data_IF_763453526789
#
_entry.id   IF_763453526789
#
_cell.length_a   1.000
_cell.length_b   1.000
_cell.length_c   1.000
_cell.angle_alpha   90.00
_cell.angle_beta   90.00
_cell.angle_gamma   90.00
#
_symmetry.space_group_name_H-M   'P 1'
#
loop_
_entity.id
_entity.type
_entity.pdbx_description
1 polymer ?
#
# COMPACT_ATOMS: atom_id res chain seq x y z
N UNK A 1 -25.54 -0.21 -6.67
CA UNK A 1 -26.71 0.32 -6.40
C UNK A 1 -26.78 1.37 -7.62
N UNK A 2 -28.39 1.31 -7.67
CA UNK A 2 -28.53 2.13 -9.12
C UNK A 2 -28.82 3.41 -8.80
N UNK A 3 -28.22 4.48 -9.27
CA UNK A 3 -28.05 6.23 -8.56
C UNK A 3 -27.17 6.60 -8.37
N UNK A 4 -25.86 5.44 -7.48
CA UNK A 4 -24.48 5.76 -7.02
C UNK A 4 -23.38 6.54 -7.86
N UNK A 5 -23.69 6.95 -9.19
CA UNK A 5 -22.64 7.61 -10.25
C UNK A 5 -22.71 9.11 -9.65
N UNK A 6 -23.63 9.54 -8.92
CA UNK A 6 -23.75 10.57 -8.62
C UNK A 6 -23.33 11.47 -7.37
N UNK A 7 -23.14 10.41 -6.34
CA UNK A 7 -22.80 10.76 -5.15
C UNK A 7 -20.87 11.20 -4.98
N UNK A 8 -21.06 12.10 -3.88
CA UNK A 8 -19.74 12.25 -3.90
C UNK A 8 -19.02 11.33 -3.25
N UNK A 9 -17.46 11.27 -3.75
CA UNK A 9 -16.24 10.04 -3.70
C UNK A 9 -15.55 11.15 -2.54
N UNK A 10 -15.23 10.30 -1.51
CA UNK A 10 -14.12 10.53 -0.82
C UNK A 10 -12.68 9.31 -0.57
N UNK A 11 -11.81 9.67 -0.88
CA UNK A 11 -10.62 8.94 -0.68
C UNK A 11 -9.71 9.35 0.30
N UNK A 12 -9.64 8.73 1.53
CA UNK A 12 -8.58 9.56 1.91
C UNK A 12 -7.69 7.99 2.97
N UNK A 13 -6.91 8.88 3.06
CA UNK A 13 -5.48 8.10 4.16
C UNK A 13 -5.55 8.46 5.59
N UNK A 14 -5.30 7.97 6.51
CA UNK A 14 -5.37 8.46 7.75
C UNK A 14 -4.19 9.21 8.22
N UNK A 15 -3.93 9.85 9.29
CA UNK A 15 -2.86 10.99 9.35
C UNK A 15 -2.68 10.64 11.11
N UNK A 16 -1.51 11.49 11.74
CA UNK A 16 -1.86 11.81 12.76
C UNK A 16 -3.01 12.23 13.58
N UNK A 17 -3.69 12.38 12.42
CA UNK A 17 -4.87 13.71 13.03
C UNK A 17 -6.47 12.79 12.11
N UNK A 18 -6.65 12.06 12.19
CA UNK A 18 -7.69 11.06 10.97
C UNK A 18 -9.09 11.66 11.28
N UNK A 19 -9.39 12.23 12.30
CA UNK A 19 -10.51 12.47 12.72
C UNK A 19 -10.63 14.06 11.73
N UNK A 20 -9.85 14.92 11.63
CA UNK A 20 -9.73 16.43 11.14
C UNK A 20 -9.06 16.05 9.16
N UNK A 21 -8.47 14.89 9.34
CA UNK A 21 -8.43 14.78 7.90
C UNK A 21 -9.89 14.58 7.33
N UNK A 22 -10.91 13.70 7.80
CA UNK A 22 -12.19 12.83 7.70
C UNK A 22 -12.77 14.39 7.48
N UNK A 23 -13.19 15.16 8.56
CA UNK A 23 -13.82 16.48 8.37
C UNK A 23 -13.70 17.10 7.24
N UNK A 24 -11.81 17.44 6.82
CA UNK A 24 -11.57 18.26 5.92
C UNK A 24 -11.99 17.67 4.05
N UNK A 25 -11.77 16.18 4.06
CA UNK A 25 -11.88 15.52 2.78
C UNK A 25 -13.48 15.35 2.49
N UNK A 26 -14.24 15.63 3.54
CA UNK A 26 -15.68 15.20 3.14
C UNK A 26 -16.51 16.61 2.81
N UNK A 27 -15.55 17.82 3.46
CA UNK A 27 -16.37 19.26 3.15
C UNK A 27 -15.79 19.83 1.79
N UNK A 28 -14.53 19.25 1.36
CA UNK A 28 -13.47 19.48 0.29
C UNK A 28 -14.47 19.06 -1.20
N UNK A 29 -14.86 17.43 -0.58
CA UNK A 29 -15.57 16.59 -1.83
C UNK A 29 -17.21 17.41 -1.92
N UNK A 30 -17.71 17.84 -1.18
CA UNK A 30 -19.06 18.41 -0.73
C UNK A 30 -18.99 19.79 -1.19
N UNK A 31 -17.53 20.79 -1.86
CA UNK A 31 -17.68 21.86 -2.58
C UNK A 31 -17.68 22.91 -1.46
N UNK A 32 -17.07 22.71 -0.08
CA UNK A 32 -17.89 23.66 0.94
C UNK A 32 -16.79 24.63 1.58
N UNK A 33 -16.49 25.93 2.14
CA UNK A 33 -15.22 26.41 2.74
C UNK A 33 -14.72 25.81 3.81
N UNK A 34 -13.22 25.99 4.54
CA UNK A 34 -12.97 25.43 5.57
C UNK A 34 -13.80 25.77 6.84
N UNK A 35 -14.31 26.86 7.14
CA UNK A 35 -15.40 27.61 8.14
C UNK A 35 -16.38 26.50 7.92
N UNK A 36 -16.82 25.68 6.75
CA UNK A 36 -18.08 25.16 7.07
C UNK A 36 -17.63 23.15 7.37
N UNK A 37 -16.25 23.36 7.15
CA UNK A 37 -15.56 22.17 7.41
C UNK A 37 -15.00 22.10 9.43
N UNK A 38 -14.96 23.07 9.86
CA UNK A 38 -14.93 23.61 11.05
C UNK A 38 -16.08 22.49 12.00
N UNK A 39 -17.55 22.51 11.01
CA UNK A 39 -19.03 21.93 11.82
C UNK A 39 -18.85 20.76 12.03
N UNK A 40 -18.03 20.27 11.14
CA UNK A 40 -17.48 18.72 11.11
C UNK A 40 -16.89 18.27 12.22
N UNK A 41 -16.68 18.98 13.11
CA UNK A 41 -15.33 18.40 14.66
C UNK A 41 -16.23 17.28 15.41
N UNK A 42 -15.46 16.28 14.36
CA UNK A 42 -15.24 15.28 14.51
C UNK A 42 -15.44 14.40 16.30
N UNK A 43 -14.17 15.71 16.43
CA UNK A 43 -13.64 14.92 17.88
C UNK A 43 -14.67 15.53 19.16
N UNK A 44 -14.94 16.38 18.95
CA UNK A 44 -15.42 17.00 20.17
C UNK A 44 -16.80 16.88 19.95
N UNK A 45 -17.77 16.33 18.77
CA UNK A 45 -18.77 16.58 18.76
C UNK A 45 -19.02 15.85 17.49
N UNK A 46 -18.97 13.95 17.51
CA UNK A 46 -19.02 12.80 16.68
C UNK A 46 -20.66 12.66 16.92
N UNK A 47 -21.44 12.93 17.79
CA UNK A 47 -22.75 12.93 17.23
C UNK A 47 -23.94 13.39 16.36
N UNK A 48 -22.94 14.94 16.35
CA UNK A 48 -23.24 15.93 14.91
C UNK A 48 -22.89 15.49 13.67
N UNK A 49 -21.68 14.53 13.86
CA UNK A 49 -21.17 14.76 12.26
C UNK A 49 -22.08 13.74 11.24
N UNK A 50 -23.02 13.56 11.51
CA UNK A 50 -24.13 12.40 11.14
C UNK A 50 -25.45 13.68 10.38
N UNK A 51 -25.59 14.41 11.48
CA UNK A 51 -26.30 15.60 10.98
C UNK A 51 -25.74 16.73 10.26
N UNK A 52 -24.80 16.78 10.73
CA UNK A 52 -23.71 18.08 9.66
C UNK A 52 -23.30 17.42 8.14
N UNK A 53 -23.45 16.58 8.54
CA UNK A 53 -22.66 15.54 6.69
C UNK A 53 -24.11 15.52 6.01
N UNK A 54 -25.23 15.33 6.74
CA UNK A 54 -26.63 15.34 5.61
C UNK A 54 -26.91 16.37 5.63
N UNK A 55 -26.66 17.32 6.16
CA UNK A 55 -26.83 18.96 5.64
C UNK A 55 -26.05 19.44 4.71
N UNK A 56 -24.76 19.01 4.96
CA UNK A 56 -23.90 19.72 3.55
C UNK A 56 -24.30 18.72 2.58
N UNK A 57 -25.12 17.07 2.11
CA UNK A 57 -25.15 16.49 1.58
C UNK A 57 -26.45 17.01 0.81
N UNK A 58 -27.29 17.58 1.65
CA UNK A 58 -28.26 18.67 1.32
C UNK A 58 -28.23 20.25 0.59
N UNK A 59 -26.75 20.92 0.74
CA UNK A 59 -26.18 22.21 0.19
C UNK A 59 -25.80 21.87 -1.07
N UNK A 60 -24.95 20.76 -1.31
CA UNK A 60 -24.39 20.63 -2.73
C UNK A 60 -25.30 20.49 -3.28
N UNK A 61 -24.68 20.92 -4.83
CA UNK A 61 -25.26 21.23 -6.33
C UNK A 61 -25.72 19.95 -6.54
N UNK A 62 -27.45 20.37 -6.95
CA UNK A 62 -28.31 19.96 -7.13
C UNK A 62 -27.80 19.17 -8.54
N UNK A 63 -27.84 18.26 -8.53
CA UNK A 63 -27.57 16.95 -10.11
C UNK A 63 -28.78 17.22 -11.20
N UNK A 64 -28.09 18.34 -11.95
CA UNK A 64 -28.98 18.58 -13.18
C UNK A 64 -29.64 17.91 -13.86
N UNK A 65 -31.18 17.55 -12.62
CA UNK A 65 -32.38 16.18 -13.27
C UNK A 65 -33.44 16.19 -12.45
N UNK A 66 -34.08 17.06 -13.90
CA UNK A 66 -35.72 17.38 -12.74
C UNK A 66 -36.44 15.84 -12.88
N UNK A 67 -37.13 16.74 -11.28
CA UNK A 67 -37.83 15.30 -10.48
C UNK A 67 -37.92 15.78 -9.28
N UNK A 68 -38.95 16.28 -8.96
CA UNK A 68 -39.86 16.08 -7.73
C UNK A 68 -39.66 16.03 -6.16
N UNK A 69 -38.51 15.20 -6.31
CA UNK A 69 -37.67 14.99 -5.27
C UNK A 69 -36.31 14.67 -5.17
N UNK A 70 -35.81 15.73 -3.70
CA UNK A 70 -34.37 15.72 -4.08
C UNK A 70 -33.62 14.26 -3.99
N UNK A 71 -33.22 13.76 -4.69
CA UNK A 71 -32.56 12.69 -4.68
C UNK A 71 -32.12 12.53 -2.92
N UNK A 72 -31.92 11.22 -2.47
CA UNK A 72 -31.25 11.18 -1.23
C UNK A 72 -29.83 11.53 -1.44
N UNK A 73 -29.05 12.19 -1.53
CA UNK A 73 -27.47 12.47 -1.28
C UNK A 73 -26.79 11.37 -0.52
N UNK A 74 -26.13 10.67 -1.05
CA UNK A 74 -25.19 9.79 0.03
C UNK A 74 -23.60 10.67 -0.58
N UNK A 75 -22.81 10.10 0.39
CA UNK A 75 -21.45 10.03 0.15
C UNK A 75 -20.69 8.26 -0.11
N UNK A 76 -19.54 8.10 -0.57
CA UNK A 76 -19.00 7.32 -0.45
C UNK A 76 -17.62 7.71 0.22
N UNK A 77 -17.57 7.40 1.33
CA UNK A 77 -16.15 7.36 1.82
C UNK A 77 -15.26 6.30 1.92
N UNK A 78 -13.91 6.21 1.09
CA UNK A 78 -13.28 5.31 0.88
C UNK A 78 -11.90 5.71 2.11
N UNK A 79 -11.63 5.31 3.41
CA UNK A 79 -10.73 5.00 4.11
C UNK A 79 -9.19 4.01 3.47
N UNK A 80 -8.30 4.08 2.45
CA UNK A 80 -7.24 3.18 2.62
C UNK A 80 -6.43 3.72 3.69
N UNK A 81 -5.04 2.76 3.51
CA UNK A 81 -4.73 2.07 4.65
C UNK A 81 -4.86 2.57 6.16
N UNK A 82 -6.20 1.95 6.23
CA UNK A 82 -6.58 2.74 7.55
C UNK A 82 -5.67 2.21 9.33
N UNK A 83 -4.77 1.06 8.76
CA UNK A 83 -3.65 0.91 9.53
C UNK A 83 -3.36 2.38 10.10
N UNK A 84 -3.07 3.26 9.54
CA UNK A 84 -2.34 4.50 10.24
C UNK A 84 -3.20 5.03 10.91
N UNK A 85 -4.19 4.73 11.06
CA UNK A 85 -5.33 5.05 12.50
C UNK A 85 -4.53 4.63 13.33
N UNK A 86 -3.94 3.66 13.52
CA UNK A 86 -3.14 2.89 14.46
C UNK A 86 -1.65 3.69 14.60
N UNK A 87 -1.03 3.69 13.84
CA UNK A 87 0.69 4.29 13.75
C UNK A 87 0.78 5.16 14.23
N UNK A 88 -0.03 6.38 13.61
CA UNK A 88 0.36 7.39 13.18
C UNK A 88 -0.14 7.99 14.24
N UNK A 89 -1.94 7.97 14.84
CA UNK A 89 -2.05 8.99 15.54
C UNK A 89 -1.94 8.18 16.73
N UNK A 90 -1.51 9.15 17.83
CA UNK A 90 -0.91 8.77 19.57
C UNK A 90 -2.12 8.85 19.90
N UNK A 91 -3.12 9.71 19.61
CA UNK A 91 -4.46 10.14 20.28
C UNK A 91 -5.79 9.20 20.24
N UNK A 92 -5.80 8.13 21.87
CA UNK A 92 -7.05 7.03 21.85
C UNK A 92 -8.46 7.80 21.42
N UNK A 93 -8.28 9.12 22.34
CA UNK A 93 -9.57 10.01 22.19
C UNK A 93 -10.16 10.04 20.72
N UNK A 94 -9.00 10.83 19.52
CA UNK A 94 -9.22 11.12 18.60
C UNK A 94 -9.28 9.96 17.43
N UNK A 95 -8.46 8.87 17.87
CA UNK A 95 -8.84 7.06 17.16
C UNK A 95 -10.20 7.29 17.48
N UNK A 96 -10.45 6.79 18.44
CA UNK A 96 -12.17 6.14 18.93
C UNK A 96 -13.20 7.67 17.89
N UNK A 97 -12.85 9.20 18.18
CA UNK A 97 -14.20 9.89 17.43
C UNK A 97 -13.87 9.40 16.12
N UNK A 98 -12.85 9.14 15.19
CA UNK A 98 -12.79 8.97 14.01
C UNK A 98 -13.42 8.14 13.59
N UNK A 99 -13.34 6.98 14.45
CA UNK A 99 -14.07 5.16 14.52
C UNK A 99 -15.92 5.63 14.21
N UNK A 100 -15.45 6.19 15.78
CA UNK A 100 -17.46 6.42 15.67
C UNK A 100 -18.16 7.23 14.85
N UNK A 101 -17.50 8.39 14.28
CA UNK A 101 -18.10 8.98 13.37
C UNK A 101 -18.23 8.22 11.62
N UNK A 102 -17.30 7.60 11.54
CA UNK A 102 -17.28 6.59 10.09
C UNK A 102 -18.43 5.35 10.43
N UNK A 103 -18.34 4.80 11.65
CA UNK A 103 -19.58 3.95 11.82
C UNK A 103 -20.95 4.46 12.03
N UNK A 104 -20.97 5.42 12.57
CA UNK A 104 -22.22 6.78 12.91
C UNK A 104 -22.82 7.40 11.21
N UNK A 105 -21.89 7.37 10.64
CA UNK A 105 -22.37 7.84 8.90
C UNK A 105 -22.95 6.99 8.43
N UNK A 106 -22.17 5.34 8.53
CA UNK A 106 -22.39 4.26 7.67
C UNK A 106 -24.08 3.93 8.02
N UNK A 107 -24.23 3.86 9.78
CA UNK A 107 -25.48 3.63 10.49
C UNK A 107 -26.85 4.46 10.18
N UNK A 108 -26.88 5.21 9.74
CA UNK A 108 -27.39 6.54 10.77
C UNK A 108 -28.23 6.74 11.65
N UNK A 109 -29.38 7.25 12.03
CA UNK A 109 -30.06 7.73 12.97
C UNK A 109 -30.87 6.34 13.45
N UNK A 110 -31.15 5.73 12.50
CA UNK A 110 -32.29 4.86 12.53
C UNK A 110 -33.37 4.93 12.05
N UNK A 111 -33.58 6.57 11.49
CA UNK A 111 -34.53 7.31 11.56
C UNK A 111 -34.62 7.72 9.87
N UNK A 112 -33.99 8.25 8.97
CA UNK A 112 -34.03 8.03 8.08
C UNK A 112 -32.24 7.18 7.55
N UNK A 113 -32.52 7.33 5.96
CA UNK A 113 -31.35 6.15 5.16
C UNK A 113 -29.83 7.09 5.18
N UNK A 114 -29.34 6.11 5.87
CA UNK A 114 -27.97 6.36 6.14
C UNK A 114 -27.26 7.17 5.11
N UNK A 115 -26.34 8.66 5.12
CA UNK A 115 -25.81 9.41 4.64
C UNK A 115 -24.12 8.99 3.92
N UNK A 116 -23.64 8.10 4.43
CA UNK A 116 -22.71 7.04 3.63
C UNK A 116 -22.70 5.98 3.45
N UNK A 117 -21.81 5.68 2.78
CA UNK A 117 -21.17 3.99 2.92
C UNK A 117 -19.72 4.42 2.96
N UNK A 118 -19.30 3.86 3.77
CA UNK A 118 -18.29 3.54 4.14
C UNK A 118 -17.34 1.83 3.61
N UNK A 119 -16.14 2.35 3.00
CA UNK A 119 -15.08 0.92 2.70
C UNK A 119 -14.25 1.42 3.16
N UNK A 120 -13.45 0.59 3.69
CA UNK A 120 -12.34 0.68 5.25
C UNK A 120 -11.30 -0.54 4.43
N UNK A 121 -9.92 -0.04 3.53
CA UNK A 121 -9.29 -0.76 3.27
C UNK A 121 -7.77 -1.09 4.51
N UNK A 122 -7.95 -2.50 5.04
CA UNK A 122 -6.91 -2.47 5.87
C UNK A 122 -5.80 -3.65 5.67
N UNK A 123 -4.72 -3.86 6.10
CA UNK A 123 -4.03 -4.89 6.11
C UNK A 123 -4.27 -6.06 7.41
N UNK A 124 -4.47 -7.15 7.29
CA UNK A 124 -5.06 -8.52 7.87
C UNK A 124 -3.85 -8.72 8.91
N UNK A 125 -2.32 -8.08 9.39
CA UNK A 125 -2.19 -7.76 10.60
C UNK A 125 -2.64 -6.84 11.58
N UNK A 126 -3.25 -5.49 10.93
CA UNK A 126 -4.02 -4.92 11.84
C UNK A 126 -5.43 -5.13 12.02
N UNK A 127 -6.08 -6.22 11.64
CA UNK A 127 -7.07 -7.20 12.00
C UNK A 127 -7.52 -7.15 13.57
N UNK A 128 -6.36 -7.29 14.16
CA UNK A 128 -6.46 -7.83 15.46
C UNK A 128 -6.90 -6.21 16.41
N UNK A 129 -6.00 -5.30 15.51
CA UNK A 129 -6.66 -3.61 16.02
C UNK A 129 -7.87 -3.29 15.57
N UNK A 130 -8.54 -3.51 14.73
CA UNK A 130 -9.81 -2.97 14.36
C UNK A 130 -11.02 -4.03 15.12
N UNK A 131 -10.41 -5.12 15.88
CA UNK A 131 -11.38 -6.25 16.70
C UNK A 131 -11.17 -5.58 17.73
N UNK A 132 -10.10 -4.47 18.40
CA UNK A 132 -10.31 -4.12 20.05
C UNK A 132 -11.15 -3.11 19.60
N UNK A 133 -12.14 -2.20 18.83
CA UNK A 133 -12.79 -1.42 18.84
C UNK A 133 -14.76 -1.95 18.62
N UNK A 134 -15.16 -1.58 19.56
CA UNK A 134 -17.08 -2.17 19.64
C UNK A 134 -17.42 -1.65 18.15
N UNK A 135 -17.06 -0.91 18.01
CA UNK A 135 -18.02 -0.32 16.84
C UNK A 135 -17.93 -1.27 15.49
N UNK A 136 -16.22 -1.66 15.37
CA UNK A 136 -15.73 -1.64 14.07
C UNK A 136 -16.47 -3.68 14.44
N UNK A 137 -16.17 -4.39 15.71
CA UNK A 137 -17.15 -6.10 15.14
C UNK A 137 -18.06 -6.15 14.53
N UNK A 138 -19.26 -5.79 14.45
CA UNK A 138 -20.15 -6.08 13.23
C UNK A 138 -20.07 -5.82 12.40
N UNK A 139 -19.06 -4.68 11.73
CA UNK A 139 -18.43 -4.68 9.87
C UNK A 139 -17.62 -5.55 10.17
N UNK A 140 -16.68 -6.13 10.62
CA UNK A 140 -15.89 -7.00 10.36
C UNK A 140 -16.39 -8.71 10.37
N UNK A 141 -17.28 -8.69 11.17
CA UNK A 141 -18.55 -9.84 10.73
C UNK A 141 -18.98 -9.77 9.74
N UNK A 142 -19.67 -9.51 8.95
CA UNK A 142 -21.02 -9.11 8.24
C UNK A 142 -20.51 -8.51 7.32
N UNK A 143 -19.56 -7.51 7.00
CA UNK A 143 -19.11 -6.81 6.02
C UNK A 143 -17.85 -6.88 5.29
N UNK A 144 -17.15 -7.82 5.98
CA UNK A 144 -15.45 -7.77 4.88
C UNK A 144 -15.51 -8.35 3.85
N UNK A 145 -14.24 -8.18 2.95
CA UNK A 145 -14.12 -8.76 1.96
C UNK A 145 -12.51 -9.26 1.94
N UNK A 146 -12.61 -10.81 1.95
CA UNK A 146 -11.23 -11.03 2.12
C UNK A 146 -10.38 -10.78 0.78
N UNK A 147 -9.06 -9.82 0.61
CA UNK A 147 -8.55 -10.03 -0.77
C UNK A 147 -7.25 -11.10 -1.21
N UNK A 148 -7.15 -11.86 -1.55
CA UNK A 148 -6.06 -13.20 -1.64
C UNK A 148 -4.89 -12.41 -1.92
N UNK A 149 -3.73 -13.05 -2.30
CA UNK A 149 -3.03 -12.52 -2.91
C UNK A 149 -3.63 -13.19 -4.72
N UNK A 150 -3.15 -12.06 -5.68
CA UNK A 150 -3.27 -12.76 -6.89
C UNK A 150 -2.86 -13.64 -7.59
N UNK A 151 -3.60 -15.07 -8.49
CA UNK A 151 -3.55 -15.47 -8.99
C UNK A 151 -2.79 -15.33 -10.31
N UNK A 152 -1.41 -16.43 -11.02
CA UNK A 152 -0.89 -15.52 -12.05
C UNK A 152 -1.52 -15.29 -12.96
N UNK A 153 -3.28 -15.68 -13.44
CA UNK A 153 -4.05 -15.66 -14.39
C UNK A 153 -4.33 -14.08 -13.92
N UNK A 154 -4.72 -13.54 -12.90
CA UNK A 154 -5.18 -12.54 -12.76
C UNK A 154 -4.15 -11.22 -12.96
N UNK A 155 -2.94 -12.06 -12.76
CA UNK A 155 -1.90 -11.34 -12.91
C UNK A 155 -1.34 -11.00 -14.22
N UNK A 156 -1.51 -12.22 -14.97
CA UNK A 156 -1.69 -11.99 -16.40
C UNK A 156 -2.87 -10.73 -16.98
N UNK A 157 -3.92 -11.26 -16.26
CA UNK A 157 -4.94 -9.80 -16.63
C UNK A 157 -4.80 -8.39 -16.37
N UNK A 158 -3.99 -8.46 -15.34
CA UNK A 158 -3.05 -6.95 -14.71
C UNK A 158 -2.26 -6.40 -15.80
N UNK A 159 -1.60 -7.12 -16.50
CA UNK A 159 -0.35 -6.98 -17.46
C UNK A 159 -1.24 -6.67 -18.80
N UNK A 160 -2.37 -7.29 -19.58
CA UNK A 160 -2.57 -7.65 -20.65
C UNK A 160 -3.75 -6.35 -20.73
N UNK A 161 -4.85 -6.60 -20.12
CA UNK A 161 -6.07 -5.41 -19.97
C UNK A 161 -6.08 -4.62 -20.41
N UNK A 162 -4.91 -3.51 -19.44
CA UNK A 162 -4.46 -2.15 -19.24
C UNK A 162 -3.95 -1.99 -20.87
N UNK A 163 -3.18 -2.70 -21.26
CA UNK A 163 -1.99 -2.59 -22.59
C UNK A 163 -3.12 -2.49 -23.63
N UNK A 164 -4.37 -3.54 -23.65
CA UNK A 164 -5.35 -3.14 -24.53
C UNK A 164 -5.99 -2.13 -24.75
N UNK A 165 -6.51 -1.75 -23.46
CA UNK A 165 -7.15 -0.29 -22.91
C UNK A 165 -6.74 0.50 -23.68
N UNK A 166 -5.45 0.83 -24.24
CA UNK A 166 -4.91 2.07 -24.67
C UNK A 166 -4.17 1.89 -25.58
N UNK A 167 -4.56 0.66 -26.00
CA UNK A 167 -4.18 0.44 -27.96
C UNK A 167 -2.95 -0.38 -27.94
N UNK A 168 -2.42 -0.90 -26.85
CA UNK A 168 -0.92 -1.42 -26.97
C UNK A 168 -1.11 -3.30 -27.17
N UNK A 169 -0.31 -3.63 -27.91
CA UNK A 169 0.04 -4.55 -27.79
C UNK A 169 1.04 -5.47 -26.55
N UNK A 170 0.72 -6.58 -26.09
CA UNK A 170 2.84 -7.83 -25.54
C UNK A 170 2.10 -8.65 -26.04
N UNK A 171 3.79 -8.49 -26.43
CA UNK A 171 4.36 -9.64 -27.36
C UNK A 171 4.06 -11.25 -26.65
N UNK A 172 4.08 -11.93 -27.01
CA UNK A 172 3.62 -13.86 -26.77
C UNK A 172 5.28 -14.20 -26.11
N UNK A 173 4.95 -14.72 -24.66
CA UNK A 173 5.94 -14.78 -24.02
C UNK A 173 6.41 -13.67 -22.53
N UNK A 174 6.05 -12.66 -23.14
CA UNK A 174 6.68 -11.64 -22.15
C UNK A 174 5.72 -11.34 -20.78
N UNK A 175 4.92 -12.15 -21.23
CA UNK A 175 4.13 -12.10 -19.70
C UNK A 175 4.33 -13.29 -19.26
N UNK A 176 4.73 -14.32 -19.55
CA UNK A 176 5.29 -15.46 -19.19
C UNK A 176 6.57 -15.33 -18.23
N UNK A 177 7.30 -14.62 -18.99
CA UNK A 177 9.06 -14.31 -18.74
C UNK A 177 8.53 -13.33 -17.27
N UNK A 178 7.47 -12.70 -17.00
CA UNK A 178 7.13 -11.54 -16.44
C UNK A 178 6.43 -12.55 -14.67
N UNK A 179 5.82 -13.43 -14.78
CA UNK A 179 5.40 -14.50 -14.38
C UNK A 179 6.52 -15.33 -13.80
N UNK A 180 7.32 -15.68 -14.18
CA UNK A 180 8.36 -16.48 -13.81
C UNK A 180 9.28 -15.58 -13.22
N UNK A 181 9.29 -14.51 -13.58
CA UNK A 181 10.49 -13.40 -12.73
C UNK A 181 9.80 -13.46 -11.11
N UNK A 182 9.12 -13.09 -11.16
CA UNK A 182 8.09 -12.81 -9.69
C UNK A 182 7.73 -13.91 -8.99
N UNK A 183 8.06 -15.04 -9.45
CA UNK A 183 8.10 -16.45 -9.12
C UNK A 183 6.64 -16.89 -8.63
N UNK A 184 5.70 -17.13 -9.86
CA UNK A 184 4.30 -17.55 -9.55
C UNK A 184 4.76 -18.89 -9.46
N UNK A 185 4.42 -19.73 -8.58
CA UNK A 185 4.44 -21.09 -8.28
C UNK A 185 3.11 -21.54 -9.71
N UNK A 186 3.88 -23.31 -9.58
CA UNK A 186 2.94 -23.99 -10.39
C UNK A 186 1.36 -24.28 -9.93
N UNK A 187 1.23 -23.34 -8.94
CA UNK A 187 -0.39 -23.67 -8.69
C UNK A 187 -0.65 -22.13 -8.97
N UNK A 188 -0.31 -21.61 -9.88
CA UNK A 188 -0.53 -20.15 -10.22
C UNK A 188 -1.24 -19.53 -9.06
N UNK A 189 -0.17 -19.20 -7.86
CA UNK A 189 -0.60 -17.92 -6.80
C UNK A 189 1.01 -16.66 -6.45
N UNK A 190 1.08 -16.08 -6.97
CA UNK A 190 1.88 -14.96 -6.47
C UNK A 190 2.08 -14.96 -5.03
N UNK A 191 3.32 -15.75 -4.69
CA UNK A 191 3.75 -16.15 -3.14
C UNK A 191 3.97 -14.92 -2.50
N UNK A 192 5.06 -13.98 -3.24
CA UNK A 192 4.85 -12.64 -2.92
C UNK A 192 3.94 -11.66 -3.00
N UNK A 193 3.15 -10.89 -2.59
CA UNK A 193 2.04 -9.79 -2.42
C UNK A 193 3.69 -8.68 -2.74
N UNK A 194 4.47 -8.75 -2.01
CA UNK A 194 5.52 -7.66 -2.72
C UNK A 194 6.44 -7.36 -3.84
N UNK A 195 6.28 -8.38 -4.72
CA UNK A 195 6.80 -8.36 -6.33
C UNK A 195 5.86 -7.95 -6.70
N UNK A 196 4.08 -7.54 -6.54
CA UNK A 196 3.10 -6.73 -7.57
C UNK A 196 4.01 -5.23 -7.63
N UNK A 197 3.97 -4.69 -6.81
CA UNK A 197 5.11 -3.35 -6.97
C UNK A 197 6.56 -3.01 -7.78
N UNK A 198 7.23 -4.17 -7.67
CA UNK A 198 8.13 -4.36 -8.55
C UNK A 198 7.66 -4.92 -9.89
N UNK A 199 7.44 -5.63 -10.21
CA UNK A 199 6.62 -5.63 -11.35
C UNK A 199 5.95 -4.28 -12.57
N UNK A 200 5.09 -3.69 -11.27
CA UNK A 200 4.58 -2.55 -11.68
C UNK A 200 5.81 -1.60 -12.37
N UNK A 201 7.03 -1.50 -11.66
CA UNK A 201 8.35 -0.69 -11.87
C UNK A 201 8.37 -1.51 -13.31
N UNK A 202 9.02 -2.83 -13.47
CA UNK A 202 9.17 -3.06 -14.40
C UNK A 202 8.53 -2.78 -15.89
N UNK A 203 7.08 -3.14 -15.66
CA UNK A 203 6.22 -2.87 -16.89
C UNK A 203 6.33 -1.50 -17.08
N UNK A 204 6.32 -0.24 -16.20
CA UNK A 204 6.73 1.31 -16.39
C UNK A 204 8.02 1.51 -17.14
N UNK A 205 9.26 0.38 -16.92
CA UNK A 205 10.60 0.49 -18.04
C UNK A 205 10.40 -0.03 -19.08
N UNK A 206 9.77 -1.01 -19.28
CA UNK A 206 9.39 -2.08 -20.32
C UNK A 206 8.79 -1.09 -21.60
N UNK A 207 7.40 -0.71 -20.78
CA UNK A 207 6.68 0.71 -21.61
C UNK A 207 7.47 1.95 -22.30
N UNK A 208 8.12 2.14 -21.48
CA UNK A 208 9.29 3.33 -22.38
C UNK A 208 10.20 2.98 -23.09
N UNK A 209 10.54 1.35 -23.53
CA UNK A 209 11.34 0.66 -23.95
C UNK A 209 10.92 -0.19 -25.27
N UNK A 210 9.32 0.56 -25.11
CA UNK A 210 7.86 -0.60 -26.71
C UNK A 210 8.65 -0.04 -27.80
N UNK A 211 8.36 -0.84 -28.72
CA UNK A 211 8.45 -0.72 -30.28
C UNK A 211 7.15 -1.00 -30.92
N UNK A 212 6.80 0.09 -31.10
CA UNK A 212 5.75 0.24 -32.45
C UNK A 212 4.44 -0.20 -31.72
N UNK A 213 3.99 0.44 -30.39
CA UNK A 213 3.26 -0.26 -29.79
C UNK A 213 3.11 -1.33 -29.13
N UNK A 214 3.84 -2.18 -29.41
CA UNK A 214 4.30 -3.74 -28.40
C UNK A 214 5.22 -3.27 -27.10
N UNK A 215 4.89 -3.95 -26.24
CA UNK A 215 5.65 -4.28 -25.05
C UNK A 215 6.10 -5.47 -25.36
N UNK A 216 7.56 -5.41 -25.85
CA UNK A 216 8.52 -6.43 -25.80
C UNK A 216 8.95 -7.35 -25.34
N UNK A 217 9.13 -8.24 -25.28
CA UNK A 217 10.44 -9.01 -24.77
C UNK A 217 11.65 -8.58 -24.62
N UNK A 218 12.75 -7.86 -26.11
CA UNK A 218 13.58 -7.46 -25.57
C UNK A 218 13.75 -5.88 -25.11
N UNK A 219 12.42 -4.90 -24.94
CA UNK A 219 12.25 -3.91 -24.67
C UNK A 219 12.77 -4.61 -22.98
N UNK A 220 11.92 -5.51 -22.37
CA UNK A 220 11.70 -5.89 -20.99
C UNK A 220 13.47 -6.07 -20.48
N UNK A 221 14.32 -6.76 -20.97
CA UNK A 221 15.24 -7.15 -21.63
C UNK A 221 16.51 -5.91 -21.40
N UNK A 222 16.20 -4.99 -21.59
CA UNK A 222 16.89 -3.67 -22.32
C UNK A 222 16.58 -3.03 -20.82
N UNK A 223 15.41 -2.75 -20.38
CA UNK A 223 15.23 -2.25 -19.20
C UNK A 223 15.73 -2.73 -17.99
N UNK A 224 16.50 -4.31 -17.92
CA UNK A 224 17.08 -4.83 -17.01
C UNK A 224 16.13 -6.20 -16.29
N UNK A 225 14.77 -6.27 -17.26
CA UNK A 225 14.30 -6.94 -16.48
C UNK A 225 13.94 -6.59 -15.42
N UNK A 226 12.93 -7.51 -13.95
CA UNK A 226 12.15 -7.31 -13.13
C UNK A 226 13.75 -6.88 -11.84
N UNK A 227 15.27 -7.90 -12.24
CA UNK A 227 16.44 -7.39 -11.83
C UNK A 227 17.33 -6.10 -11.96
N UNK A 228 17.51 -5.67 -13.05
CA UNK A 228 17.72 -4.23 -13.66
C UNK A 228 16.96 -3.11 -12.91
N UNK A 229 15.05 -3.41 -12.75
CA UNK A 229 14.48 -2.69 -12.43
C UNK A 229 14.19 -2.12 -10.69
N UNK A 230 14.78 -2.82 -10.45
CA UNK A 230 14.92 -2.98 -8.66
C UNK A 230 16.30 -2.05 -8.57
N UNK A 231 17.41 -3.17 -9.49
CA UNK A 231 18.19 -2.23 -9.42
C UNK A 231 18.75 -0.35 -9.11
N UNK A 232 17.62 -0.31 -10.55
CA UNK A 232 17.63 0.94 -11.07
C UNK A 232 17.34 2.05 -9.94
N UNK A 233 16.01 1.26 -9.30
CA UNK A 233 15.30 1.72 -8.67
C UNK A 233 15.95 2.24 -7.06
N UNK A 234 16.82 1.35 -7.03
CA UNK A 234 17.71 1.41 -5.45
C UNK A 234 18.82 2.39 -5.94
N UNK A 235 19.51 2.57 -6.59
CA UNK A 235 20.46 3.57 -7.43
C UNK A 235 19.86 4.62 -7.63
N UNK A 236 19.17 4.57 -8.15
CA UNK A 236 18.08 6.16 -7.98
C UNK A 236 17.66 6.71 -6.45
N UNK A 237 16.99 5.70 -5.95
CA UNK A 237 16.84 6.31 -4.84
C UNK A 237 17.85 6.52 -3.87
N UNK A 238 18.95 5.78 -3.57
CA UNK A 238 20.48 5.99 -3.15
C UNK A 238 21.11 7.52 -3.80
N UNK A 239 21.33 7.21 -5.06
CA UNK A 239 21.88 8.30 -5.26
C UNK A 239 21.12 9.73 -4.99
N UNK A 240 19.81 9.38 -4.56
CA UNK A 240 19.02 11.08 -3.98
C UNK A 240 19.32 11.40 -2.11
N UNK A 241 19.79 10.32 -1.78
CA UNK A 241 20.21 10.57 -0.54
C UNK A 241 21.50 11.54 -0.03
N UNK A 242 21.43 11.96 0.88
CA UNK A 242 22.87 13.01 1.08
C UNK A 242 24.07 11.60 2.12
N UNK A 243 25.21 11.87 2.31
CA UNK A 243 26.16 10.78 2.56
C UNK A 243 25.93 10.12 4.00
N UNK A 244 24.98 11.02 4.87
CA UNK A 244 24.07 10.62 6.15
C UNK A 244 23.37 9.86 6.22
N UNK A 245 22.22 10.14 4.69
CA UNK A 245 20.98 9.04 4.74
C UNK A 245 21.43 7.75 4.05
N UNK A 246 22.47 8.06 2.68
CA UNK A 246 23.59 6.90 2.50
C UNK A 246 23.45 5.71 3.26
N UNK A 247 24.68 6.11 4.35
CA UNK A 247 24.82 5.11 5.65
C UNK A 247 23.77 5.06 6.30
N UNK A 248 22.79 5.62 6.42
CA UNK A 248 21.97 5.06 7.34
C UNK A 248 20.78 4.35 6.49
N UNK A 249 21.22 4.39 5.11
CA UNK A 249 20.21 3.48 4.29
C UNK A 249 20.98 2.19 4.19
N UNK A 250 22.52 2.07 4.65
CA UNK A 250 23.13 0.61 4.20
C UNK A 250 23.35 0.15 5.33
N UNK A 251 23.07 0.82 6.67
CA UNK A 251 22.74 0.04 8.01
C UNK A 251 21.02 -0.44 8.14
N UNK A 252 20.17 0.48 7.79
CA UNK A 252 18.81 -0.31 7.74
C UNK A 252 18.59 -1.63 6.68
N UNK A 253 18.99 -1.42 5.66
CA UNK A 253 19.37 -2.92 4.83
C UNK A 253 20.31 -3.89 5.12
N UNK A 254 20.90 -3.87 5.91
CA UNK A 254 22.28 -5.18 6.70
C UNK A 254 21.81 -5.14 7.82
N UNK A 255 20.52 -4.79 8.22
CA UNK A 255 20.16 -5.24 9.60
C UNK A 255 19.00 -6.21 8.92
N UNK A 256 18.43 -5.88 7.92
CA UNK A 256 16.76 -6.56 7.46
C UNK A 256 17.83 -8.06 6.71
N UNK A 257 19.12 -8.25 6.47
CA UNK A 257 19.94 -9.42 6.30
C UNK A 257 20.19 -10.81 6.97
N UNK A 258 20.00 -11.97 7.22
CA UNK A 258 20.28 -12.69 7.91
C UNK A 258 20.80 -13.49 6.95
N UNK A 259 22.20 -13.79 7.24
CA UNK A 259 23.00 -14.98 6.96
C UNK A 259 23.04 -16.25 7.37
N UNK A 260 22.29 -17.11 6.45
CA UNK A 260 22.09 -19.07 6.97
C UNK A 260 23.16 -19.51 7.53
N UNK A 261 23.22 -19.63 8.33
CA UNK A 261 24.37 -21.12 8.64
C UNK A 261 23.86 -22.14 7.34
N UNK A 262 24.63 -22.07 5.98
CA UNK A 262 24.55 -22.68 5.05
C UNK A 262 23.45 -23.41 4.01
N UNK A 263 22.35 -22.39 4.58
CA UNK A 263 21.06 -22.97 3.58
C UNK A 263 20.74 -20.80 3.27
N UNK A 264 20.32 -20.55 2.07
CA UNK A 264 19.95 -19.70 1.27
C UNK A 264 19.91 -18.38 2.02
N UNK A 265 20.29 -17.10 2.17
CA UNK A 265 20.44 -16.03 3.03
C UNK A 265 18.95 -15.70 3.24
N UNK A 266 18.44 -15.70 4.48
CA UNK A 266 16.99 -15.96 4.62
C UNK A 266 17.34 -14.26 5.53
N UNK A 267 15.13 -13.70 5.65
CA UNK A 267 15.60 -12.36 5.15
C UNK A 267 14.89 -12.09 6.92
N UNK A 268 15.44 -10.66 7.94
CA UNK A 268 15.05 -10.65 8.84
C UNK A 268 14.07 -9.66 8.61
N UNK A 269 12.56 -10.12 9.43
CA UNK A 269 11.48 -9.09 10.08
C UNK A 269 12.73 -8.11 10.96
N UNK A 270 12.49 -7.13 11.00
CA UNK A 270 12.98 -6.06 12.12
C UNK A 270 11.95 -5.22 12.47
N UNK A 271 11.81 -5.08 13.70
CA UNK A 271 10.95 -4.02 14.54
C UNK A 271 11.40 -2.44 14.34
N UNK A 272 10.25 -1.80 13.62
CA UNK A 272 10.85 -0.35 13.15
C UNK A 272 11.72 0.58 14.25
N UNK A 273 11.17 0.15 15.99
CA UNK A 273 11.50 0.30 16.94
C UNK A 273 13.01 -0.35 17.13
N UNK A 274 13.34 -1.48 16.71
CA UNK A 274 14.67 -1.64 16.85
C UNK A 274 15.68 -0.94 15.90
N UNK A 275 15.09 -0.71 14.19
CA UNK A 275 15.82 0.18 13.70
C UNK A 275 16.21 1.33 13.97
N UNK A 276 15.19 2.01 14.82
CA UNK A 276 15.47 3.60 15.34
C UNK A 276 16.25 3.46 16.24
N UNK A 277 16.46 2.09 16.93
CA UNK A 277 17.19 2.16 18.20
C UNK A 277 18.78 1.45 18.38
N UNK A 278 19.04 0.94 17.22
CA UNK A 278 20.66 0.85 16.69
C UNK A 278 20.92 1.74 16.04
N UNK A 279 20.08 3.00 15.30
CA UNK A 279 20.65 3.65 15.07
C UNK A 279 20.92 5.06 16.09
N UNK A 280 20.13 4.98 17.49
CA UNK A 280 20.29 5.58 18.77
C UNK A 280 22.00 5.56 19.32
N UNK A 281 22.20 4.10 19.05
CA UNK A 281 23.55 4.32 19.60
C UNK A 281 24.56 5.87 19.48
N UNK A 282 24.33 6.56 18.55
CA UNK A 282 24.48 8.01 18.63
C UNK A 282 23.56 9.05 19.03
N UNK A 283 23.74 9.46 20.35
CA UNK A 283 22.76 10.63 21.44
C UNK A 283 21.81 12.17 20.46
N UNK A 284 21.86 11.87 19.38
CA UNK A 284 21.26 12.70 18.17
C UNK A 284 19.29 12.15 18.12
N UNK A 285 18.62 13.41 18.07
CA UNK A 285 17.23 13.26 18.13
C UNK A 285 17.31 13.56 16.17
N UNK A 286 18.10 14.07 15.59
CA UNK A 286 18.65 14.55 14.27
C UNK A 286 18.92 13.08 13.12
N UNK A 287 19.50 11.96 14.34
CA UNK A 287 19.47 11.33 13.53
C UNK A 287 18.35 10.20 13.36
N UNK A 288 17.53 9.84 14.50
CA UNK A 288 16.43 9.36 14.69
C UNK A 288 15.31 9.91 13.31
N UNK A 289 15.01 10.92 13.27
CA UNK A 289 14.81 11.68 12.37
C UNK A 289 15.25 11.45 10.72
N UNK A 290 16.44 11.44 10.58
CA UNK A 290 17.01 11.05 9.22
C UNK A 290 16.90 9.72 9.00
N UNK A 291 16.97 8.96 10.08
CA UNK A 291 16.49 7.37 9.44
C UNK A 291 14.88 7.09 9.25
N UNK A 292 14.62 8.18 9.77
CA UNK A 292 12.77 7.93 9.58
C UNK A 292 12.56 8.53 8.12
N UNK A 293 13.41 9.29 7.55
CA UNK A 293 13.17 9.97 6.30
C UNK A 293 13.75 9.13 5.04
N UNK A 294 14.85 8.55 5.67
CA UNK A 294 15.31 7.07 4.41
C UNK A 294 14.63 6.07 4.55
N UNK A 295 13.81 6.16 5.19
CA UNK A 295 12.94 4.38 5.84
C UNK A 295 11.93 5.22 4.68
N UNK A 296 11.44 6.17 4.97
CA UNK A 296 9.95 6.86 4.48
C UNK A 296 10.55 6.59 2.42
N UNK A 297 11.55 6.88 2.34
CA UNK A 297 12.09 7.13 1.11
C UNK A 297 11.94 5.70 0.43
N UNK A 298 12.90 4.79 1.21
CA UNK A 298 13.04 3.54 0.64
C UNK A 298 11.53 2.72 0.24
N UNK A 299 10.47 3.23 1.65
CA UNK A 299 8.92 2.61 1.37
C UNK A 299 8.64 3.44 0.16
N UNK A 300 8.72 4.21 -0.10
CA UNK A 300 7.93 5.33 -1.22
C UNK A 300 8.61 4.61 -2.58
N UNK A 301 9.29 4.38 -2.50
CA UNK A 301 10.77 3.66 -3.95
C UNK A 301 10.19 2.06 -3.67
N UNK A 302 9.30 1.38 -2.65
CA UNK A 302 8.96 0.35 -2.69
C UNK A 302 10.28 -0.73 -2.66
N UNK A 303 11.24 -0.33 -2.10
CA UNK A 303 12.46 -1.10 -1.97
C UNK A 303 12.52 -2.08 -0.54
N UNK A 304 11.71 -1.64 -0.11
CA UNK A 304 11.24 -2.02 1.59
C UNK A 304 9.84 -2.30 1.61
N UNK A 305 9.19 -2.90 2.94
CA UNK A 305 8.16 -2.89 2.94
C UNK A 305 7.58 -2.93 4.54
N UNK A 306 6.47 -2.11 5.05
CA UNK A 306 6.48 -1.75 6.27
C UNK A 306 5.24 -2.56 6.75
N UNK A 307 5.01 -3.61 7.34
CA UNK A 307 4.22 -4.29 7.81
C UNK A 307 3.86 -3.58 9.47
N UNK A 308 2.96 -4.27 10.43
CA UNK A 308 2.81 -2.99 12.00
C UNK A 308 3.68 -2.87 12.64
N UNK A 309 4.44 -3.53 13.23
CA UNK A 309 5.84 -2.78 13.87
C UNK A 309 6.80 -3.57 13.11
N UNK A 310 6.53 -3.97 11.35
CA UNK A 310 8.21 -5.23 11.21
C UNK A 310 8.00 -4.21 9.78
N UNK A 311 9.31 -4.32 9.35
CA UNK A 311 10.23 -4.11 8.07
C UNK A 311 10.99 -5.05 7.52
N UNK A 312 10.60 -5.26 6.39
CA UNK A 312 11.21 -6.30 5.54
C UNK A 312 11.56 -6.04 4.12
N UNK A 313 12.58 -6.32 3.20
CA UNK A 313 12.74 -5.99 1.74
C UNK A 313 12.14 -7.27 1.54
N UNK A 314 11.82 -6.79 -0.36
CA UNK A 314 10.97 -7.80 -0.78
C UNK A 314 11.86 -8.88 -1.41
N UNK A 315 10.82 -10.47 -1.79
CA UNK A 315 11.75 -11.35 -2.13
C UNK A 315 12.46 -11.67 -3.21
N UNK A 316 13.82 -12.65 -3.00
CA UNK A 316 14.08 -13.28 -4.35
C UNK A 316 14.57 -14.27 -3.67
N UNK A 317 13.79 -15.73 -4.41
CA UNK A 317 14.13 -16.81 -4.29
C UNK A 317 15.20 -16.58 -5.68
N UNK A 318 16.63 -16.39 -5.33
CA UNK A 318 18.01 -16.97 -6.31
C UNK A 318 19.05 -16.78 -5.86
N UNK A 319 19.46 -18.18 -5.53
CA UNK A 319 20.88 -18.45 -5.83
C UNK A 319 21.45 -20.21 -6.02
N UNK A 320 20.47 -20.63 -6.89
CA UNK A 320 21.53 -22.13 -7.03
C UNK A 320 20.79 -22.79 -7.99
N UNK A 321 21.86 -22.13 -9.05
CA UNK A 321 22.59 -23.00 -9.99
C UNK A 321 22.91 -22.05 -11.08
N UNK A 322 24.05 -22.27 -11.52
CA UNK A 322 24.45 -21.52 -11.99
C UNK A 322 26.11 -21.41 -11.50
N UNK A 323 26.99 -22.80 -11.56
CA UNK A 323 28.23 -22.69 -11.71
C UNK A 323 28.95 -24.24 -11.68
N UNK A 324 29.55 -24.67 -13.25
CA UNK A 324 29.92 -26.04 -13.73
C UNK A 324 30.45 -27.26 -12.72
N UNK A 325 29.98 -28.29 -12.64
CA UNK A 325 30.26 -29.63 -12.90
C UNK A 325 30.88 -29.54 -14.05
N UNK A 326 32.74 -29.20 -13.98
CA UNK A 326 33.65 -29.15 -15.13
C UNK A 326 34.46 -30.33 -14.01
N UNK A 327 34.82 -31.56 -14.67
CA UNK A 327 36.11 -32.65 -14.03
C UNK A 327 37.28 -31.84 -13.44
N UNK A 328 37.83 -32.69 -12.79
CA UNK A 328 38.82 -32.15 -11.72
C UNK A 328 39.51 -33.31 -11.11
N UNK A 329 40.00 -34.36 -11.50
CA UNK A 329 39.99 -36.00 -10.39
C UNK A 329 41.87 -35.45 -10.04
N UNK A 330 42.27 -35.17 -8.97
CA UNK A 330 43.19 -35.42 -8.56
C UNK A 330 43.38 -35.85 -7.22
N UNK A 331 43.77 -37.27 -7.08
CA UNK A 331 44.18 -38.07 -6.15
C UNK A 331 45.18 -37.22 -4.80
N UNK A 332 44.81 -37.44 -3.65
CA UNK A 332 45.86 -36.99 -2.67
C UNK A 332 45.40 -38.15 -1.47
N UNK A 333 46.44 -39.05 -1.50
CA UNK A 333 46.55 -40.06 -0.23
C UNK A 333 47.23 -39.63 1.10
N UNK A 334 46.66 -39.19 2.29
CA UNK A 334 47.78 -39.25 3.14
C UNK A 334 47.89 -41.11 3.64
N UNK A 335 49.55 -41.35 3.38
CA UNK A 335 50.16 -42.03 4.04
C UNK A 335 50.72 -42.56 5.52
N UNK A 336 50.03 -42.93 6.63
CA UNK A 336 50.09 -43.18 7.71
C UNK A 336 50.32 -41.71 8.98
#
# INVERSE_FOLDING_TARGET
MAGARGWPQVLMTPTDHPARELARTVAQAAGLSVLAAARLDVVSQPARFVGALSDLLALGPAAAGGGTTPPTRRVVIVVDQFEETFTLCADEEERGAFIRALVAACRGDGATRPPAVVVIGVRADFYGWCAAYPELVDALQTGQVVVGPMTAAEVRDAIVKPAEAVGLTVEPGLVDLMLHDIGADEHGVVADPGSLPLLAHALRATWRERENGTLTVAGYLRAGGLRGAIARTAEETFGTLDAAGQDAAWQILLQMIQFGDGTDDTRRRVSRTELLSTSASAQNSASAQNVSAVLDALVAARLVTVDADTVEIPTRRCCARGRGCASGSRSIVPRR
#
